data_IF_288643687331
#
_entry.id   IF_288643687331
#
_cell.length_a   1.000
_cell.length_b   1.000
_cell.length_c   1.000
_cell.angle_alpha   90.00
_cell.angle_beta   90.00
_cell.angle_gamma   90.00
#
_symmetry.space_group_name_H-M   'P 1'
#
loop_
_entity.id
_entity.type
_entity.pdbx_description
1 polymer ?
#
# COMPACT_ATOMS: atom_id res chain seq x y z
N UNK A 1 -15.50 -7.58 5.64
CA UNK A 1 -14.40 -6.94 5.89
C UNK A 1 -15.60 -5.58 7.47
N UNK A 2 -14.61 -5.99 8.76
CA UNK A 2 -15.23 -5.30 10.05
C UNK A 2 -14.12 -3.84 9.45
N UNK A 3 -14.96 -2.44 9.92
CA UNK A 3 -14.45 -1.31 9.74
C UNK A 3 -14.72 -0.69 11.35
N UNK A 4 -13.22 0.06 11.68
CA UNK A 4 -13.10 0.40 13.18
C UNK A 4 -12.29 1.44 12.74
N UNK A 5 -12.38 2.38 13.79
CA UNK A 5 -11.90 3.98 13.80
C UNK A 5 -11.09 4.26 15.21
N UNK A 6 -9.44 4.74 14.74
CA UNK A 6 -8.79 5.03 15.92
C UNK A 6 -8.39 6.38 16.04
N UNK A 7 -8.12 6.91 16.66
CA UNK A 7 -7.68 8.81 16.83
C UNK A 7 -6.61 8.78 17.42
N UNK A 8 -5.36 8.92 16.27
CA UNK A 8 -3.59 9.21 16.48
C UNK A 8 -3.45 10.31 16.37
N UNK A 9 -2.24 11.67 17.31
CA UNK A 9 -2.60 12.24 16.82
C UNK A 9 -3.20 13.87 16.42
N UNK A 10 -4.29 13.73 16.93
CA UNK A 10 -5.43 13.83 16.19
C UNK A 10 -5.96 13.65 15.04
N UNK A 11 -5.67 12.51 14.34
CA UNK A 11 -5.98 12.46 13.10
C UNK A 11 -7.34 10.92 12.91
N UNK A 12 -8.06 10.89 12.33
CA UNK A 12 -9.11 9.80 12.58
C UNK A 12 -8.33 8.63 11.21
N UNK A 13 -8.26 7.85 11.81
CA UNK A 13 -7.68 6.01 11.35
C UNK A 13 -8.77 5.27 10.97
N UNK A 14 -9.27 4.96 9.90
CA UNK A 14 -10.11 3.63 9.50
C UNK A 14 -9.30 2.44 9.09
N UNK A 15 -9.15 1.49 10.37
CA UNK A 15 -8.87 0.38 9.77
C UNK A 15 -9.88 -0.62 9.40
N UNK A 16 -9.36 -2.31 8.43
CA UNK A 16 -9.95 -2.82 8.09
C UNK A 16 -9.38 -3.96 8.55
N UNK A 17 -10.36 -4.97 9.28
CA UNK A 17 -9.91 -5.94 9.70
C UNK A 17 -10.28 -7.07 8.58
N UNK A 18 -9.57 -7.98 8.45
CA UNK A 18 -9.69 -8.93 7.59
C UNK A 18 -8.83 -9.89 7.95
N UNK A 19 -8.99 -11.48 8.02
CA UNK A 19 -7.97 -12.94 8.66
C UNK A 19 -7.36 -12.30 9.95
N UNK A 20 -8.13 -11.34 10.97
CA UNK A 20 -7.17 -11.35 12.41
C UNK A 20 -6.04 -10.32 11.98
N UNK A 21 -6.06 -9.46 10.76
CA UNK A 21 -4.94 -8.65 10.53
C UNK A 21 -5.47 -7.41 10.51
N UNK A 22 -4.96 -6.32 10.58
CA UNK A 22 -5.90 -4.60 10.59
C UNK A 22 -5.46 -4.15 9.59
N UNK A 23 -5.80 -3.33 8.78
CA UNK A 23 -5.23 -2.94 7.46
C UNK A 23 -5.67 -1.45 7.11
N UNK A 24 -5.06 -0.61 7.04
CA UNK A 24 -5.03 0.86 6.12
C UNK A 24 -5.44 1.05 4.85
N UNK A 25 -6.44 1.54 4.28
CA UNK A 25 -6.43 2.24 3.36
C UNK A 25 -5.46 2.74 2.30
N UNK A 26 -4.45 2.08 1.75
CA UNK A 26 -4.27 3.49 0.76
C UNK A 26 -4.59 4.18 -0.25
N UNK A 27 -5.69 4.34 -0.41
CA UNK A 27 -6.65 5.98 -0.92
C UNK A 27 -7.01 6.96 0.48
N UNK A 28 -7.09 6.26 1.40
CA UNK A 28 -7.55 7.08 2.15
C UNK A 28 -6.10 7.57 3.00
N UNK A 29 -5.08 7.05 2.88
CA UNK A 29 -3.85 7.49 3.10
C UNK A 29 -3.17 8.86 2.26
N UNK A 30 -2.99 8.15 1.13
CA UNK A 30 -3.59 9.29 -0.28
C UNK A 30 -4.38 10.28 -0.03
N UNK A 31 -5.53 10.59 0.43
CA UNK A 31 -6.76 11.34 0.68
C UNK A 31 -6.42 12.62 1.25
N UNK A 32 -5.24 11.69 2.54
CA UNK A 32 -5.21 12.37 3.62
C UNK A 32 -4.10 13.12 3.13
N UNK A 33 -3.05 12.61 2.28
CA UNK A 33 -2.01 13.61 1.88
C UNK A 33 -2.55 14.63 1.10
N UNK A 34 -3.58 14.57 -0.34
CA UNK A 34 -4.19 15.30 -1.03
C UNK A 34 -5.16 15.11 -1.71
N UNK A 35 -6.51 15.58 -1.28
CA UNK A 35 -7.59 15.14 -1.44
C UNK A 35 -8.13 15.37 -2.78
N UNK A 36 -7.60 16.34 -3.61
CA UNK A 36 -8.10 16.42 -4.85
C UNK A 36 -6.90 15.61 -5.80
N UNK A 37 -5.89 15.41 -5.49
CA UNK A 37 -4.73 14.65 -6.03
C UNK A 37 -4.37 13.55 -5.87
N UNK A 38 -5.31 12.47 -5.20
CA UNK A 38 -5.30 11.42 -4.66
C UNK A 38 -4.84 10.26 -5.46
N UNK A 39 -5.52 10.25 -6.81
CA UNK A 39 -4.77 8.98 -7.32
C UNK A 39 -3.36 9.47 -8.56
N UNK A 40 -3.28 10.59 -8.24
CA UNK A 40 -1.94 10.97 -9.18
C UNK A 40 -1.05 10.48 -7.70
N UNK A 41 -1.31 10.98 -7.17
CA UNK A 41 -0.23 10.07 -5.46
C UNK A 41 0.25 8.77 -5.73
N UNK A 42 -1.25 8.13 -5.53
CA UNK A 42 -1.02 6.84 -5.71
C UNK A 42 -0.23 6.06 -7.02
N UNK A 43 -0.33 6.73 -8.29
CA UNK A 43 -0.04 6.78 -9.60
C UNK A 43 1.41 7.07 -9.31
N UNK A 44 2.20 8.13 -8.71
CA UNK A 44 3.45 8.39 -8.33
C UNK A 44 4.03 7.46 -7.08
N UNK A 45 3.42 6.55 -6.50
CA UNK A 45 3.78 5.63 -5.60
C UNK A 45 4.39 4.23 -6.42
N UNK A 46 2.87 3.69 -7.26
CA UNK A 46 3.16 2.84 -7.96
C UNK A 46 4.28 3.04 -9.51
N UNK A 47 4.82 4.32 -9.68
CA UNK A 47 5.57 4.16 -10.53
C UNK A 47 7.49 4.18 -10.02
N UNK A 48 7.54 5.01 -9.00
CA UNK A 48 8.50 5.05 -8.57
C UNK A 48 9.47 3.48 -7.87
N UNK A 49 10.53 3.45 -8.82
CA UNK A 49 11.21 2.35 -8.48
C UNK A 49 11.44 1.80 -7.34
N UNK A 50 11.87 2.89 -5.92
CA UNK A 50 12.04 2.61 -4.73
C UNK A 50 10.93 2.07 -3.91
N UNK A 51 9.54 2.74 -4.22
CA UNK A 51 8.40 2.31 -3.90
C UNK A 51 8.16 1.29 -4.40
N UNK A 52 8.39 0.41 -5.08
CA UNK A 52 7.72 -0.64 -5.79
C UNK A 52 8.89 -1.72 -5.28
N UNK A 53 10.09 -1.77 -5.22
CA UNK A 53 10.84 -2.61 -4.50
C UNK A 53 10.87 -2.84 -3.60
N UNK A 54 10.89 -1.56 -2.08
CA UNK A 54 10.31 -1.96 -1.13
C UNK A 54 9.16 -2.80 -1.07
N UNK A 55 7.75 -2.47 -1.32
CA UNK A 55 6.99 -3.35 -1.66
C UNK A 55 6.97 -4.86 -2.17
N UNK A 56 7.73 -5.42 -2.67
CA UNK A 56 8.39 -6.28 -3.44
C UNK A 56 9.14 -6.86 -2.17
N UNK A 57 10.27 -6.29 -1.67
CA UNK A 57 10.77 -7.33 -0.50
C UNK A 57 9.73 -7.36 0.70
N UNK A 58 8.74 -6.40 0.70
CA UNK A 58 7.90 -6.77 2.21
C UNK A 58 7.31 -8.05 1.64
N UNK A 59 6.37 -8.11 0.50
CA UNK A 59 5.76 -9.00 0.12
C UNK A 59 6.44 -10.92 0.13
N UNK A 60 7.55 -10.53 -0.32
CA UNK A 60 8.40 -11.81 -0.46
C UNK A 60 9.20 -11.95 1.24
N UNK A 61 8.43 -11.18 1.89
CA UNK A 61 9.18 -11.96 3.99
C UNK A 61 7.64 -12.24 4.57
N UNK A 62 6.88 -11.46 3.64
CA UNK A 62 5.69 -11.50 4.63
C UNK A 62 4.47 -12.34 3.82
N UNK A 63 4.64 -12.98 2.69
CA UNK A 63 3.72 -13.42 1.58
C UNK A 63 4.26 -15.30 1.38
N UNK A 64 3.83 -15.79 1.57
CA UNK A 64 4.79 -17.35 1.41
C UNK A 64 4.58 -17.32 -0.30
N UNK A 65 3.00 -17.37 -0.29
CA UNK A 65 3.09 -17.41 -1.61
C UNK A 65 3.25 -16.79 -3.10
N UNK A 66 4.29 -15.86 -2.26
CA UNK A 66 4.45 -14.58 -3.59
C UNK A 66 4.91 -15.16 -4.93
N UNK A 67 4.46 -14.34 -5.90
CA UNK A 67 5.30 -14.70 -6.86
C UNK A 67 6.36 -14.01 -7.74
N UNK A 68 7.69 -14.48 -7.24
CA UNK A 68 8.69 -13.42 -7.27
C UNK A 68 9.13 -13.26 -8.65
N UNK A 69 9.31 -14.07 -9.18
CA UNK A 69 9.55 -14.20 -10.72
C UNK A 69 8.95 -13.78 -11.78
N UNK A 70 7.62 -13.59 -11.57
CA UNK A 70 6.91 -12.55 -12.11
C UNK A 70 6.74 -11.52 -11.88
N UNK A 71 6.98 -10.87 -10.66
CA UNK A 71 7.18 -9.54 -9.84
C UNK A 71 8.83 -9.01 -10.21
N UNK A 72 9.76 -9.81 -10.48
CA UNK A 72 11.05 -9.48 -11.13
C UNK A 72 10.74 -9.17 -12.72
N UNK A 73 10.07 -9.56 -13.64
CA UNK A 73 9.98 -9.27 -14.48
C UNK A 73 8.74 -7.91 -14.56
N UNK A 74 8.42 -7.44 -13.69
CA UNK A 74 7.27 -5.97 -13.61
C UNK A 74 8.79 -5.05 -13.19
N UNK A 75 9.26 -5.01 -12.63
CA UNK A 75 10.75 -4.68 -11.60
C UNK A 75 11.65 -4.21 -13.10
N UNK A 76 11.97 -5.03 -13.78
CA UNK A 76 13.03 -5.34 -14.79
C UNK A 76 12.42 -4.31 -15.79
N UNK A 77 11.08 -4.14 -16.13
CA UNK A 77 10.37 -3.38 -17.56
C UNK A 77 10.46 -2.02 -17.31
N UNK A 78 10.65 -1.65 -15.75
CA UNK A 78 10.21 -0.40 -15.77
C UNK A 78 11.87 0.62 -15.86
N UNK A 79 12.18 0.66 -17.27
CA UNK A 79 13.40 1.52 -17.71
C UNK A 79 12.39 2.79 -18.08
#
# INVERSE_FOLDING_TARGET
MQKRKIKVNNAEIVLFEQNKMDFISLTDIARYKDAERSDYIVQNWMRNYESVEFLGLWERINNKNFNSIEFDGFVDRCD
#
